data_IF_585654540604
#
_entry.id   IF_585654540604
#
_cell.length_a   1.000
_cell.length_b   1.000
_cell.length_c   1.000
_cell.angle_alpha   90.00
_cell.angle_beta   90.00
_cell.angle_gamma   90.00
#
_symmetry.space_group_name_H-M   'P 1'
#
loop_
_entity.id
_entity.type
_entity.pdbx_description
1 polymer ?
#
# COMPACT_ATOMS: atom_id res chain seq x y z
N UNK A 1 3.77 -12.64 8.46
CA UNK A 1 2.57 -12.40 8.14
C UNK A 1 1.72 -13.28 7.81
N UNK A 2 0.10 -13.66 8.75
CA UNK A 2 -0.31 -14.77 8.37
C UNK A 2 -0.60 -15.11 6.50
N UNK A 3 -0.30 -16.14 6.20
CA UNK A 3 -0.48 -16.73 5.04
C UNK A 3 -2.02 -16.55 4.48
N UNK A 4 -2.61 -15.42 3.70
CA UNK A 4 -4.12 -15.55 3.45
C UNK A 4 -3.98 -15.17 1.76
N UNK A 5 -4.63 -16.74 1.38
CA UNK A 5 -4.33 -17.20 0.06
C UNK A 5 -5.85 -15.88 -0.77
N UNK A 6 -5.32 -14.95 -1.36
CA UNK A 6 -6.33 -13.80 -2.25
C UNK A 6 -6.32 -14.89 -3.63
N UNK A 7 -7.57 -15.08 -4.21
CA UNK A 7 -8.00 -15.52 -5.01
C UNK A 7 -7.73 -14.67 -6.45
N UNK A 8 -6.71 -14.77 -7.44
CA UNK A 8 -5.88 -13.91 -8.47
C UNK A 8 -6.75 -14.40 -9.58
N UNK A 9 -7.50 -13.64 -10.36
CA UNK A 9 -8.15 -14.13 -11.84
C UNK A 9 -7.20 -13.79 -13.28
N UNK A 10 -7.24 -14.23 -14.14
CA UNK A 10 -6.60 -13.99 -15.16
C UNK A 10 -6.05 -12.53 -16.01
N UNK A 11 -6.68 -11.57 -15.80
CA UNK A 11 -6.55 -10.51 -15.31
C UNK A 11 -5.62 -9.87 -14.52
N UNK A 12 -6.04 -9.95 -13.11
CA UNK A 12 -4.97 -9.78 -12.25
C UNK A 12 -3.64 -10.49 -12.41
N UNK A 13 -3.38 -11.80 -12.54
CA UNK A 13 -2.24 -12.22 -12.81
C UNK A 13 -1.74 -11.71 -13.94
N UNK A 14 -2.17 -11.16 -15.35
CA UNK A 14 -1.43 -9.99 -16.21
C UNK A 14 -0.84 -8.93 -16.02
N UNK A 15 -1.70 -8.10 -14.92
CA UNK A 15 -1.15 -6.79 -14.42
C UNK A 15 0.32 -6.96 -13.44
N UNK A 16 0.03 -8.09 -12.83
CA UNK A 16 1.13 -8.48 -12.07
C UNK A 16 2.06 -9.05 -12.64
N UNK A 17 2.30 -9.92 -13.56
CA UNK A 17 3.25 -10.25 -14.35
C UNK A 17 3.88 -9.14 -14.92
N UNK A 18 3.68 -7.65 -15.39
CA UNK A 18 4.11 -6.52 -15.87
C UNK A 18 4.07 -5.91 -14.80
N UNK A 19 3.65 -5.76 -13.78
CA UNK A 19 4.67 -5.30 -12.74
C UNK A 19 5.80 -6.29 -12.03
N UNK A 20 6.11 -7.35 -12.36
CA UNK A 20 7.97 -8.14 -11.83
C UNK A 20 8.48 -7.60 -13.17
N UNK A 21 8.20 -7.65 -14.28
CA UNK A 21 9.03 -6.71 -15.29
C UNK A 21 9.31 -6.02 -15.26
N UNK A 22 8.62 -4.92 -14.94
CA UNK A 22 9.10 -3.26 -14.89
C UNK A 22 9.49 -2.99 -13.50
N UNK A 23 9.15 -3.85 -12.23
CA UNK A 23 9.98 -4.08 -11.10
C UNK A 23 11.15 -4.63 -10.71
N UNK A 24 11.53 -5.78 -11.40
CA UNK A 24 12.31 -6.84 -11.28
C UNK A 24 11.66 -7.39 -10.43
N UNK A 25 11.07 -7.94 -10.12
CA UNK A 25 10.11 -9.12 -8.70
C UNK A 25 10.33 -10.35 -9.66
N UNK A 26 10.68 -11.06 -8.67
CA UNK A 26 10.57 -12.47 -8.89
C UNK A 26 9.34 -13.12 -9.07
N UNK A 27 8.50 -13.12 -8.19
CA UNK A 27 6.99 -13.52 -8.03
C UNK A 27 6.03 -12.30 -8.00
N UNK A 28 4.64 -13.03 -8.32
CA UNK A 28 3.28 -12.39 -8.25
C UNK A 28 3.14 -11.89 -6.87
N UNK A 29 3.03 -12.81 -6.14
CA UNK A 29 3.49 -12.72 -4.59
C UNK A 29 4.24 -11.11 -4.20
N UNK A 30 5.07 -11.08 -5.08
CA UNK A 30 6.21 -9.53 -4.18
C UNK A 30 5.51 -8.40 -4.89
N UNK A 31 5.09 -8.82 -6.52
CA UNK A 31 4.61 -7.90 -7.41
C UNK A 31 3.31 -6.94 -6.84
N UNK A 32 2.42 -7.93 -5.70
CA UNK A 32 1.11 -7.54 -4.92
C UNK A 32 1.68 -6.91 -3.96
N UNK A 33 2.31 -7.27 -2.91
CA UNK A 33 2.80 -6.93 -2.05
C UNK A 33 3.57 -5.69 -2.29
N UNK A 34 4.27 -5.35 -3.07
CA UNK A 34 4.76 -3.94 -3.39
C UNK A 34 3.63 -3.02 -3.77
N UNK A 35 2.71 -3.68 -4.85
CA UNK A 35 1.45 -2.74 -4.89
C UNK A 35 0.56 -2.10 -3.76
N UNK A 36 0.70 -2.83 -2.88
CA UNK A 36 -0.19 -2.61 -1.83
C UNK A 36 0.56 -1.89 -0.71
N UNK A 37 2.17 -1.50 -0.46
CA UNK A 37 3.02 -0.85 0.11
C UNK A 37 3.12 0.10 -0.71
N UNK A 38 3.59 0.23 -1.91
CA UNK A 38 2.84 1.94 -2.89
C UNK A 38 1.90 2.33 -2.48
N UNK A 39 -0.07 1.64 -2.85
CA UNK A 39 -0.80 2.04 -2.44
C UNK A 39 -1.01 3.05 -0.91
N UNK A 40 -0.67 2.33 0.06
CA UNK A 40 -1.03 2.60 1.10
C UNK A 40 0.39 3.62 1.49
N UNK A 41 1.32 3.85 0.80
CA UNK A 41 2.53 5.04 1.27
C UNK A 41 2.21 6.21 0.44
N UNK A 42 1.55 6.38 -0.40
CA UNK A 42 0.75 6.98 -1.40
C UNK A 42 -0.68 8.12 -0.51
N UNK A 43 -1.89 6.97 -0.20
CA UNK A 43 -2.59 7.41 0.78
C UNK A 43 -2.36 8.23 1.68
N UNK A 44 -1.25 7.41 2.55
CA UNK A 44 -0.67 7.97 4.03
C UNK A 44 -0.48 9.53 3.61
N UNK A 45 0.47 9.65 2.38
CA UNK A 45 1.02 10.91 2.07
C UNK A 45 -0.08 12.15 1.72
N UNK A 46 -1.37 11.52 0.95
CA UNK A 46 -2.30 12.47 1.07
C UNK A 46 -3.28 12.85 2.21
N UNK A 47 -3.37 11.78 2.89
CA UNK A 47 -4.24 12.12 4.61
C UNK A 47 -3.02 12.87 5.24
N UNK A 48 -2.16 12.77 5.38
CA UNK A 48 -1.28 14.02 6.39
C UNK A 48 -0.39 14.73 5.73
N UNK A 49 -0.69 15.00 4.57
CA UNK A 49 0.10 16.35 3.58
C UNK A 49 0.95 16.07 4.06
N UNK A 50 1.78 15.16 2.75
CA UNK A 50 3.88 15.13 2.45
C UNK A 50 4.39 14.46 3.32
N UNK A 51 3.80 12.79 3.85
CA UNK A 51 4.11 11.82 4.70
C UNK A 51 4.44 12.03 6.24
N UNK A 52 3.60 13.25 6.69
CA UNK A 52 3.68 13.47 7.60
C UNK A 52 3.17 12.49 8.84
N UNK A 53 4.01 12.31 10.02
CA UNK A 53 3.27 11.28 10.74
C UNK A 53 1.77 11.70 11.58
N UNK A 54 1.20 10.94 11.65
CA UNK A 54 -0.54 11.45 12.29
C UNK A 54 -0.04 11.50 13.15
N UNK A 55 -0.23 12.36 14.31
CA UNK A 55 -0.34 12.51 15.87
C UNK A 55 -1.67 12.58 16.55
N UNK A 56 -1.57 11.84 17.45
CA UNK A 56 -3.32 11.83 18.23
C UNK A 56 -3.55 13.09 18.51
N UNK A 57 -4.93 14.32 18.20
CA UNK A 57 -4.85 14.76 18.49
C UNK A 57 -5.66 14.88 19.94
N UNK A 58 -5.14 15.85 21.21
CA UNK A 58 -4.90 15.57 22.28
C UNK A 58 -6.35 16.59 22.64
N UNK A 59 -7.04 16.23 22.75
CA UNK A 59 -8.68 17.12 23.03
C UNK A 59 -8.58 18.27 24.95
N UNK A 60 -7.64 18.08 24.87
CA UNK A 60 -7.09 18.97 26.17
C UNK A 60 -6.34 20.64 26.04
N UNK A 61 -6.98 21.39 25.57
CA UNK A 61 -6.91 22.72 25.65
C UNK A 61 -7.23 23.38 24.38
N UNK A 62 -8.55 24.19 24.24
CA UNK A 62 -9.19 24.90 23.32
C UNK A 62 -10.33 25.26 23.86
N UNK A 63 -10.65 25.47 24.86
CA UNK A 63 -11.91 26.61 25.14
C UNK A 63 -11.44 27.90 24.26
N UNK A 64 -12.01 28.50 23.62
CA UNK A 64 -12.25 29.64 22.81
C UNK A 64 -12.08 30.62 23.99
#
# INVERSE_FOLDING_TARGET
>A
MPEQPIPVDDRMAAILDEVCQRCGLETREQAAEFLIRRRIRRGSSSLTGRGRALYPVNNRGGSR
#
